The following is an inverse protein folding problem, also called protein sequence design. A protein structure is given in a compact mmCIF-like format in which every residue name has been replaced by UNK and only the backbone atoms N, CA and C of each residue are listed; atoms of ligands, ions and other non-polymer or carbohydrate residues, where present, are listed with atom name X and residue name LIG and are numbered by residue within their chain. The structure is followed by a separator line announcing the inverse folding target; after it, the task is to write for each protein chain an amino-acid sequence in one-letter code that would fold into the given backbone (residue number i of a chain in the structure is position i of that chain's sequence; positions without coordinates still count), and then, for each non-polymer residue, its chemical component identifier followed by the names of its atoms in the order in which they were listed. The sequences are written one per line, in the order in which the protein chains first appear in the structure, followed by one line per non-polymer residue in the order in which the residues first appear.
data_IF_885618623091
#
_entry.id   IF_885618623091
#
_cell.length_a   1.000
_cell.length_b   1.000
_cell.length_c   1.000
_cell.angle_alpha   90.00
_cell.angle_beta   90.00
_cell.angle_gamma   90.00
#
_symmetry.space_group_name_H-M   'P 1'
#
loop_
_entity.id
_entity.type
_entity.pdbx_description
1 polymer ?
#
# COMPACT_ATOMS: atom_id res chain seq x y z
N UNK A 1 -22.93 -12.77 -11.91
CA UNK A 1 -22.18 -11.69 -11.76
C UNK A 1 -20.76 -11.29 -12.49
N UNK A 2 -20.61 -10.72 -13.70
CA UNK A 2 -19.85 -10.34 -13.99
C UNK A 2 -19.01 -9.25 -13.32
N UNK A 3 -17.91 -9.26 -12.78
CA UNK A 3 -16.96 -8.64 -12.30
C UNK A 3 -16.62 -7.50 -13.22
N UNK A 4 -16.82 -6.22 -12.52
CA UNK A 4 -16.30 -5.05 -13.29
C UNK A 4 -14.76 -5.27 -13.46
N UNK A 5 -14.20 -4.77 -14.46
CA UNK A 5 -12.65 -4.80 -14.87
C UNK A 5 -11.74 -3.97 -13.99
N UNK A 6 -12.25 -2.76 -12.96
CA UNK A 6 -11.75 -1.50 -12.22
C UNK A 6 -12.02 -2.44 -11.24
N UNK A 7 -12.97 -3.47 -10.10
CA UNK A 7 -12.72 -4.00 -9.10
C UNK A 7 -11.56 -4.80 -8.75
N UNK A 8 -11.88 -5.82 -10.55
CA UNK A 8 -10.87 -6.83 -10.48
C UNK A 8 -8.99 -6.32 -10.72
N UNK A 9 -8.93 -5.31 -10.97
CA UNK A 9 -7.38 -4.58 -10.88
C UNK A 9 -7.55 -4.25 -10.11
N UNK A 10 -8.08 -3.71 -9.22
CA UNK A 10 -7.73 -3.12 -7.54
C UNK A 10 -7.98 -4.38 -6.50
N UNK A 11 -7.79 -5.32 -6.94
CA UNK A 11 -7.87 -6.53 -6.35
C UNK A 11 -6.88 -7.51 -6.73
N UNK A 12 -6.14 -6.95 -7.70
CA UNK A 12 -4.96 -7.86 -8.67
C UNK A 12 -3.88 -6.75 -8.33
N UNK A 13 -3.80 -5.31 -8.00
CA UNK A 13 -2.73 -4.70 -7.53
C UNK A 13 -2.75 -4.63 -6.13
N UNK A 14 -4.07 -5.38 -5.31
CA UNK A 14 -4.04 -5.12 -3.40
C UNK A 14 -2.82 -6.62 -3.51
N UNK A 15 -3.07 -7.66 -4.20
CA UNK A 15 -2.63 -9.51 -4.41
C UNK A 15 -1.26 -9.31 -4.63
N UNK A 16 -1.18 -8.33 -5.73
CA UNK A 16 0.51 -7.99 -6.35
C UNK A 16 1.53 -7.28 -5.05
N UNK A 17 1.01 -6.48 -4.32
CA UNK A 17 1.58 -5.52 -3.16
C UNK A 17 1.39 -6.90 -1.80
N UNK A 18 0.94 -7.74 -1.98
CA UNK A 18 0.68 -8.86 -0.53
C UNK A 18 2.27 -9.93 -0.99
N UNK A 19 2.41 -9.89 -2.67
CA UNK A 19 3.33 -10.83 -3.24
C UNK A 19 4.85 -10.34 -2.70
N UNK A 20 4.51 -8.86 -3.15
CA UNK A 20 5.36 -7.96 -2.95
C UNK A 20 6.08 -8.02 -1.20
N UNK A 21 4.99 -7.83 -0.57
CA UNK A 21 5.56 -7.81 1.10
C UNK A 21 6.02 -9.55 1.35
N UNK A 22 5.77 -10.75 0.51
CA UNK A 22 5.98 -11.73 0.95
C UNK A 22 7.17 -11.91 0.66
N UNK A 23 8.09 -11.42 -0.82
CA UNK A 23 8.98 -11.64 -1.21
C UNK A 23 9.93 -10.36 -0.44
N UNK A 24 9.95 -9.39 -0.05
CA UNK A 24 10.10 -8.31 0.58
C UNK A 24 11.06 -9.12 2.21
N UNK A 25 9.99 -10.28 2.87
CA UNK A 25 10.02 -10.88 4.07
C UNK A 25 11.01 -12.09 4.02
N UNK A 26 11.46 -12.69 2.49
CA UNK A 26 12.47 -13.56 2.19
C UNK A 26 13.67 -12.80 2.36
N UNK A 27 14.12 -11.46 1.72
CA UNK A 27 15.63 -10.91 2.05
C UNK A 27 15.75 -9.98 3.54
N UNK A 28 14.82 -9.87 4.02
CA UNK A 28 14.89 -9.41 5.50
C UNK A 28 13.95 -9.88 7.08
N UNK A 29 14.44 -10.66 7.26
CA UNK A 29 13.77 -11.94 8.38
C UNK A 29 13.24 -11.04 9.32
N UNK A 30 13.94 -9.52 9.79
CA UNK A 30 13.26 -8.97 10.54
C UNK A 30 11.89 -8.28 10.66
N UNK A 31 11.98 -8.00 9.16
CA UNK A 31 9.82 -7.40 8.89
C UNK A 31 8.74 -8.58 8.47
N UNK A 32 9.54 -9.65 8.50
CA UNK A 32 8.45 -10.77 8.09
C UNK A 32 7.10 -10.94 9.14
N UNK A 33 6.99 -10.75 10.35
CA UNK A 33 5.73 -10.42 11.02
C UNK A 33 4.94 -8.82 10.53
N UNK A 34 5.55 -7.96 10.73
CA UNK A 34 5.49 -7.12 10.42
C UNK A 34 4.49 -6.96 8.91
N UNK A 35 5.21 -7.52 8.01
CA UNK A 35 4.53 -8.01 6.98
C UNK A 35 3.56 -8.44 6.60
N UNK A 36 3.29 -9.20 7.80
CA UNK A 36 1.73 -10.76 7.57
C UNK A 36 0.47 -9.52 8.07
N UNK A 37 0.87 -8.43 8.96
CA UNK A 37 0.16 -7.61 10.05
C UNK A 37 -0.63 -6.47 8.59
N UNK A 38 0.62 -6.20 7.61
CA UNK A 38 0.67 -5.00 6.84
C UNK A 38 -0.05 -5.62 5.86
N UNK A 39 0.19 -6.45 5.24
CA UNK A 39 -0.85 -7.51 4.27
C UNK A 39 -2.46 -7.57 4.72
N UNK A 40 -3.04 -7.99 5.80
CA UNK A 40 -4.39 -7.45 6.73
C UNK A 40 -5.15 -6.61 5.53
N UNK A 41 -4.79 -5.08 5.67
CA UNK A 41 -5.72 -4.06 5.21
C UNK A 41 -5.77 -4.03 3.73
N UNK A 42 -4.60 -4.72 2.89
CA UNK A 42 -4.63 -5.00 1.39
C UNK A 42 -5.66 -6.30 1.32
N UNK A 43 -5.33 -7.57 1.98
CA UNK A 43 -6.49 -8.05 1.67
C UNK A 43 -7.48 -8.47 2.09
N UNK A 44 -7.91 -7.65 3.03
CA UNK A 44 -9.74 -6.85 3.01
C UNK A 44 -9.95 -6.15 1.95
N UNK A 45 -8.81 -4.92 1.78
CA UNK A 45 -9.60 -4.42 0.60
C UNK A 45 -10.03 -5.10 -0.75
N UNK A 46 -9.03 -5.86 -1.44
CA UNK A 46 -9.28 -6.95 -2.01
C UNK A 46 -10.49 -7.54 -2.26
N UNK A 47 -10.59 -8.33 -0.93
CA UNK A 47 -12.11 -9.14 -1.01
C UNK A 47 -13.34 -7.70 -1.22
N UNK A 48 -13.40 -6.96 -0.22
CA UNK A 48 -14.68 -5.57 -0.80
C UNK A 48 -14.28 -5.42 -2.01
N UNK A 49 -13.25 -4.82 -2.61
CA UNK A 49 -13.24 -4.17 -3.88
C UNK A 49 -14.31 -5.11 -4.48
N UNK A 50 -13.90 -6.61 -4.92
CA UNK A 50 -14.81 -7.68 -5.42
C UNK A 50 -15.96 -7.91 -4.88
N UNK A 51 -16.05 -7.36 -3.93
CA UNK A 51 -17.98 -7.29 -3.52
C UNK A 51 -18.36 -5.74 -3.63
N UNK A 52 -17.58 -5.09 -3.99
CA UNK A 52 -18.29 -3.63 -4.69
C UNK A 52 -18.69 -3.22 -3.37
N UNK A 53 -18.03 -3.14 -2.36
CA UNK A 53 -17.93 -2.03 -1.26
C UNK A 53 -17.87 -0.75 -1.03
N UNK A 54 -18.11 0.38 -0.41
CA UNK A 54 -17.79 1.83 -0.20
C UNK A 54 -16.77 1.49 0.70
N UNK A 55 -16.62 0.49 1.85
CA UNK A 55 -15.91 0.93 2.82
C UNK A 55 -14.22 -0.31 1.98
N UNK A 56 -14.64 -1.10 0.79
CA UNK A 56 -13.44 -1.39 0.00
C UNK A 56 -12.96 -1.08 -0.40
N UNK A 57 -13.54 0.43 -1.09
CA UNK A 57 -12.73 1.18 -1.94
C UNK A 57 -11.96 2.44 -1.14
N UNK A 58 -12.65 2.50 0.41
CA UNK A 58 -11.93 3.68 0.93
C UNK A 58 -10.71 2.87 1.43
N UNK A 59 -10.72 1.15 1.87
CA UNK A 59 -9.82 0.97 2.75
C UNK A 59 -8.59 0.61 1.53
N UNK A 60 -9.03 0.43 0.36
CA UNK A 60 -8.26 0.25 -0.80
C UNK A 60 -7.08 1.41 -1.32
N UNK A 61 -7.92 2.88 -0.84
CA UNK A 61 -7.47 4.26 -1.35
C UNK A 61 -6.36 4.49 -0.56
N UNK A 62 -7.18 4.31 0.81
CA UNK A 62 -6.18 4.48 1.91
C UNK A 62 -5.10 4.03 2.43
N UNK A 63 -5.25 2.24 2.16
CA UNK A 63 -3.74 1.94 2.08
C UNK A 63 -3.13 2.10 1.15
N UNK A 64 -3.11 2.40 -0.13
CA UNK A 64 -2.30 2.19 -1.32
C UNK A 64 -1.91 4.14 -0.86
N UNK A 65 -2.65 4.70 -0.50
CA UNK A 65 -2.19 6.40 -0.01
C UNK A 65 -1.09 6.19 0.97
N UNK A 66 -1.31 5.59 2.02
CA UNK A 66 -0.62 5.73 3.07
C UNK A 66 0.45 4.98 3.06
N UNK A 67 0.93 3.55 2.21
CA UNK A 67 2.04 3.09 2.30
C UNK A 67 2.88 4.20 0.96
N UNK A 68 2.35 4.65 -0.18
CA UNK A 68 2.90 5.81 -0.93
C UNK A 68 3.63 6.65 0.03
N UNK A 69 2.69 7.41 0.61
CA UNK A 69 3.13 8.34 1.75
C UNK A 69 4.14 8.38 2.15
N UNK A 70 4.53 7.20 3.56
CA UNK A 70 5.50 7.00 3.82
C UNK A 70 6.60 6.56 3.09
N UNK A 71 6.14 5.40 2.31
CA UNK A 71 7.86 5.33 1.31
C UNK A 71 8.34 6.08 0.67
N UNK A 72 7.26 7.49 0.10
CA UNK A 72 7.94 8.04 -0.82
C UNK A 72 8.10 9.56 0.11
N UNK A 73 7.57 10.11 0.98
CA UNK A 73 7.65 10.95 2.07
C UNK A 73 8.77 11.14 2.82
N UNK A 74 8.26 10.07 4.09
CA UNK A 74 8.61 9.71 5.41
C UNK A 74 10.40 9.38 5.28
N UNK A 75 10.16 8.44 4.01
CA UNK A 75 11.90 7.52 3.62
C UNK A 75 12.49 7.81 2.10
N UNK A 76 12.89 7.35 1.58
CA UNK A 76 13.94 7.28 0.90
C UNK A 76 13.32 6.07 0.06
N UNK A 77 13.10 5.16 0.00
CA UNK A 77 12.93 3.89 -0.33
C UNK A 77 11.96 3.41 -2.06
N UNK A 78 11.44 4.41 -2.22
CA UNK A 78 10.85 4.51 -3.28
C UNK A 78 11.91 5.27 -4.61
N UNK A 79 11.81 6.16 -4.11
CA UNK A 79 13.35 6.91 -4.71
C UNK A 79 14.54 6.01 -4.97
N UNK A 80 14.90 5.48 -3.94
CA UNK A 80 16.00 4.70 -3.74
C UNK A 80 15.93 3.26 -5.16
N UNK A 81 14.80 3.17 -4.72
CA UNK A 81 14.55 1.68 -5.82
C UNK A 81 14.56 2.27 -7.86
N UNK A 82 14.01 3.13 -7.52
CA UNK A 82 14.11 4.12 -9.15
C UNK A 82 15.10 4.07 -9.60
N UNK A 83 16.25 4.73 -8.58
CA UNK A 83 17.63 4.63 -9.01
C UNK A 83 18.47 3.38 -9.45
N UNK A 84 17.93 2.56 -8.07
CA UNK A 84 19.09 0.92 -8.72
C UNK A 84 17.96 0.62 -9.94
N UNK A 85 16.90 0.64 -10.34
CA UNK A 85 16.54 0.05 -11.52
C UNK A 85 16.83 1.23 -12.16
N UNK A 86 17.26 2.19 -12.57
CA UNK A 86 17.73 2.94 -13.26
C UNK A 86 19.14 2.18 -13.48
N UNK A 87 19.99 2.34 -12.45
CA UNK A 87 21.54 1.50 -12.65
C UNK A 87 21.06 0.13 -13.39
N UNK A 88 20.23 -0.65 -13.08
CA UNK A 88 20.62 -1.51 -13.71
C UNK A 88 20.18 -1.70 -15.49
N UNK A 89 19.28 -0.64 -15.91
CA UNK A 89 19.17 -0.51 -16.67
C UNK A 89 20.55 0.09 -17.76
N UNK A 90 21.21 0.85 -17.06
CA UNK A 90 22.50 1.88 -17.58
C UNK A 90 23.53 0.51 -17.91
N UNK A 91 23.70 -0.45 -16.51
CA UNK A 91 25.04 -0.42 -16.34
C UNK A 91 25.16 -2.22 -16.10
N UNK A 92 23.80 -3.07 -16.18
CA UNK A 92 23.86 -3.89 -16.62
C UNK A 92 23.77 -5.06 -14.60
N UNK A 93 24.07 -4.32 -13.83
CA UNK A 93 24.06 -4.50 -12.65
C UNK A 93 23.85 -3.60 -11.78
N UNK A 94 23.53 -4.13 -10.32
CA UNK A 94 22.63 -3.48 -9.24
C UNK A 94 23.23 -3.95 -7.69
N UNK A 95 23.64 -2.90 -7.13
CA UNK A 95 24.40 -3.15 -6.03
C UNK A 95 23.72 -3.51 -4.57
N UNK A 96 22.46 -3.00 -4.62
CA UNK A 96 21.47 -3.56 -3.60
C UNK A 96 20.18 -3.68 -4.31
N UNK A 97 19.61 -5.03 -4.60
CA UNK A 97 18.67 -5.69 -5.34
C UNK A 97 17.64 -5.77 -4.68
N UNK A 98 17.79 -5.84 -3.46
CA UNK A 98 16.88 -5.51 -2.49
C UNK A 98 15.71 -4.71 -2.38
N UNK A 99 17.03 -3.49 -2.98
CA UNK A 99 15.90 -2.24 -3.25
C UNK A 99 14.75 -2.40 -4.24
N UNK A 100 15.37 -3.11 -5.06
CA UNK A 100 14.06 -3.01 -6.93
C UNK A 100 12.84 -3.18 -6.19
N UNK A 101 12.48 -4.12 -4.77
CA UNK A 101 11.12 -4.11 -4.84
C UNK A 101 10.23 -2.84 -4.10
N UNK A 102 11.03 -1.81 -3.71
CA UNK A 102 10.27 -0.89 -4.08
C UNK A 102 9.44 -0.42 -4.93
N UNK A 103 9.95 -0.32 -6.55
CA UNK A 103 9.50 -0.22 -7.82
C UNK A 103 7.84 -0.81 -7.95
N UNK A 104 7.85 -2.29 -7.76
CA UNK A 104 6.85 -2.58 -7.72
C UNK A 104 5.78 -2.82 -6.95
N UNK A 105 5.93 -2.55 -5.53
CA UNK A 105 5.71 -1.78 -4.77
C UNK A 105 4.50 -1.02 -4.80
N UNK A 106 5.50 0.11 -5.24
CA UNK A 106 5.29 1.58 -5.65
C UNK A 106 3.97 1.69 -6.49
N UNK A 107 4.14 0.67 -7.69
CA UNK A 107 3.07 0.69 -8.97
C UNK A 107 1.78 -0.33 -8.74
N UNK A 108 1.84 -1.26 -7.47
CA UNK A 108 0.69 -2.07 -7.44
C UNK A 108 0.23 -0.88 -5.85
N UNK A 109 0.61 -0.31 -4.92
CA UNK A 109 -0.24 0.22 -4.15
C UNK A 109 -0.79 1.51 -5.01
N UNK A 110 0.19 2.40 -5.53
CA UNK A 110 -0.35 3.19 -6.82
C UNK A 110 -1.88 3.33 -7.64
N UNK A 111 -1.24 1.68 -7.79
CA UNK A 111 -2.70 1.01 -9.30
C UNK A 111 -3.77 0.89 -8.39
N UNK A 112 -3.37 0.22 -6.83
CA UNK A 112 -4.80 0.18 -5.73
C UNK A 112 -5.86 1.61 -5.41
N UNK A 113 -4.79 2.33 -5.24
CA UNK A 113 -5.27 3.62 -5.18
C UNK A 113 -6.19 4.20 -6.27
N UNK A 114 -5.50 4.03 -7.58
CA UNK A 114 -6.20 4.53 -8.70
C UNK A 114 -7.32 4.30 -9.31
N UNK A 115 -7.53 2.61 -8.93
CA UNK A 115 -8.60 1.96 -9.14
C UNK A 115 -9.73 1.38 -7.72
N UNK A 116 -8.82 1.61 -6.92
CA UNK A 116 -9.91 1.90 -5.94
C UNK A 116 -11.02 3.12 -5.96
N UNK A 117 -10.56 4.41 -6.40
CA UNK A 117 -11.40 5.56 -6.15
C UNK A 117 -12.10 5.47 -7.74
N UNK A 118 -11.39 5.02 -9.04
CA UNK A 118 -11.96 4.59 -10.24
C UNK A 118 -13.73 3.76 -9.65
N UNK A 119 -13.12 2.60 -8.88
CA UNK A 119 -14.31 1.60 -8.57
C UNK A 119 -15.60 2.65 -7.98
N UNK A 120 -15.05 3.27 -7.07
CA UNK A 120 -15.91 4.16 -6.17
C UNK A 120 -16.32 5.32 -6.81
N UNK A 121 -16.20 5.48 -7.88
CA UNK A 121 -16.81 6.91 -8.43
C UNK A 121 -17.59 6.00 -9.53
N UNK A 122 -17.64 5.05 -9.71
CA UNK A 122 -18.17 3.82 -10.80
C UNK A 122 -19.79 3.97 -9.72
N UNK A 123 -19.58 3.65 -8.36
CA UNK A 123 -20.83 3.03 -7.48
C UNK A 123 -21.76 4.44 -7.91
N UNK A 124 -23.38 3.71 -7.73
CA UNK A 124 -24.34 4.64 -7.47
C UNK A 124 -24.84 5.38 -6.19
N UNK A 125 -25.35 6.25 -5.91
CA UNK A 125 -25.69 6.71 -4.48
C UNK A 125 -24.59 7.54 -3.97
N UNK A 126 -23.36 7.86 -4.27
CA UNK A 126 -22.45 8.79 -3.60
C UNK A 126 -22.91 9.77 -2.64
N UNK A 127 -22.66 10.29 -1.08
CA UNK A 127 -22.93 10.97 -0.24
C UNK A 127 -21.97 11.47 0.45
N UNK A 128 -22.31 12.68 1.16
CA UNK A 128 -21.31 13.11 1.99
C UNK A 128 -20.60 12.95 2.82
N UNK A 129 -21.42 11.70 3.16
CA UNK A 129 -21.31 10.15 4.65
C UNK A 129 -19.94 9.66 4.33
N UNK A 130 -19.64 9.55 2.72
CA UNK A 130 -18.99 8.59 2.26
C UNK A 130 -16.89 9.24 2.38
N UNK A 131 -17.53 10.76 2.26
CA UNK A 131 -15.77 11.60 3.01
C UNK A 131 -15.66 11.08 4.22
N UNK A 132 -16.78 11.15 4.94
CA UNK A 132 -16.38 10.75 6.59
C UNK A 132 -16.35 9.12 7.01
N UNK A 133 -16.89 8.40 6.20
CA UNK A 133 -15.81 6.67 5.96
C UNK A 133 -14.61 6.98 5.22
N UNK A 134 -14.10 7.45 4.30
CA UNK A 134 -13.01 7.69 3.63
C UNK A 134 -12.22 8.42 4.64
N UNK A 135 -12.35 9.45 5.61
CA UNK A 135 -11.37 10.07 7.05
C UNK A 135 -11.40 8.86 7.93
N UNK A 136 -12.49 8.16 8.43
CA UNK A 136 -12.46 6.97 9.41
C UNK A 136 -11.76 6.30 9.29
N UNK A 137 -11.64 5.49 7.59
CA UNK A 137 -10.84 4.10 7.05
C UNK A 137 -9.16 5.29 7.33
N UNK A 138 -9.05 6.27 6.88
CA UNK A 138 -7.77 6.59 6.48
C UNK A 138 -6.70 6.60 7.74
N UNK A 139 -7.58 7.08 9.06
CA UNK A 139 -7.45 7.33 10.49
C UNK A 139 -7.11 5.93 10.80
N UNK A 140 -7.69 5.21 10.73
CA UNK A 140 -7.86 3.50 10.93
C UNK A 140 -6.47 2.77 10.43
N UNK A 141 -6.02 3.07 8.81
CA UNK A 141 -5.06 2.87 8.72
C UNK A 141 -3.56 3.04 8.73
N UNK A 142 -4.01 4.30 9.15
CA UNK A 142 -2.57 5.06 9.81
C UNK A 142 -2.27 4.96 11.21
N UNK A 143 -3.49 4.17 12.45
CA UNK A 143 -3.27 4.45 13.80
C UNK A 143 -3.25 2.52 13.39
N UNK A 144 -3.36 1.81 12.56
CA UNK A 144 -2.97 0.01 12.81
C UNK A 144 -1.70 0.73 11.89
N UNK A 145 -1.31 1.16 11.27
CA UNK A 145 0.34 1.29 11.04
C UNK A 145 1.30 1.84 11.93
N UNK A 146 0.62 2.92 12.68
CA UNK A 146 1.83 3.24 13.82
C UNK A 146 1.99 2.21 15.03
N UNK A 147 0.38 1.19 15.43
CA UNK A 147 0.50 0.24 16.20
C UNK A 147 1.64 -0.78 15.80
N UNK A 148 1.60 -1.31 14.37
CA UNK A 148 2.12 -2.46 14.15
C UNK A 148 3.47 -2.31 14.11
N UNK A 149 3.82 -1.11 13.65
CA UNK A 149 4.94 -0.26 13.60
C UNK A 149 5.83 -0.70 15.40
N UNK A 150 5.17 -0.13 16.04
CA UNK A 150 5.32 0.09 17.69
C UNK A 150 5.66 -1.09 17.91
N UNK A 151 4.85 -2.14 17.83
CA UNK A 151 4.42 -3.94 18.22
C UNK A 151 5.95 -4.66 17.57
N UNK A 152 6.15 -4.18 16.08
CA UNK A 152 6.82 -5.26 15.49
C UNK A 152 8.29 -4.87 14.78
N UNK A 153 8.22 -3.47 14.98
CA UNK A 153 9.62 -2.62 14.10
C UNK A 153 9.81 -1.03 14.72
N UNK A 154 10.05 -1.03 16.24
CA UNK A 154 10.00 0.35 17.00
C UNK A 154 10.73 1.06 16.09
N UNK A 155 11.95 1.04 15.46
CA UNK A 155 12.71 1.42 14.82
C UNK A 155 12.01 2.60 13.76
N UNK A 156 10.77 1.97 12.82
CA UNK A 156 10.50 2.66 12.08
C UNK A 156 9.69 3.79 12.55
N UNK A 157 8.84 3.89 13.77
CA UNK A 157 8.57 5.13 14.44
C UNK A 157 9.29 6.39 13.89
N UNK A 158 10.41 6.62 14.02
CA UNK A 158 11.54 7.22 14.03
C UNK A 158 10.73 8.03 12.52
N UNK A 159 10.46 7.43 11.63
CA UNK A 159 9.57 8.27 10.34
C UNK A 159 8.37 9.33 11.05
N UNK A 160 7.61 8.64 11.79
CA UNK A 160 6.93 10.18 12.57
C UNK A 160 7.01 10.59 13.22
N UNK A 161 8.56 10.37 14.09
CA UNK A 161 8.67 11.87 14.87
C UNK A 161 9.44 13.38 14.33
N UNK A 162 9.50 12.82 13.02
CA UNK A 162 10.04 14.24 12.05
C UNK A 162 8.58 14.94 11.50
N UNK A 163 7.65 14.31 11.89
CA UNK A 163 6.67 15.14 11.93
C UNK A 163 6.09 16.69 12.60
N UNK A 164 6.41 15.77 13.67
CA UNK A 164 6.43 16.74 15.40
C UNK A 164 7.40 17.96 15.42
N UNK A 165 8.48 18.12 14.47
CA UNK A 165 9.48 18.63 14.61
C UNK A 165 9.71 19.76 13.65
#
# INVERSE_FOLDING_TARGET
MIRNKTDVAAAICAAAFVVVLAVSAYWDRSIRVLHVFESLPYIAAAILCLRRSKVGYALGAASGASWLWMAGFLTTFIRNGFQRLLMLYRHGGVDRPDLLIAVPAAIATGGLLLFAVAGYARLPHKSWRDLGLLAAVLVGVLLFFIVMFGAFAPRYLAMFQRLIR
#
